data_IF_643284867681
#
_entry.id   IF_643284867681
#
_cell.length_a   1.000
_cell.length_b   1.000
_cell.length_c   1.000
_cell.angle_alpha   90.00
_cell.angle_beta   90.00
_cell.angle_gamma   90.00
#
_symmetry.space_group_name_H-M   'P 1'
#
loop_
_entity.id
_entity.type
_entity.pdbx_description
1 polymer ?
#
# COMPACT_ATOMS: atom_id res chain seq x y z
N UNK A 1 19.92 -11.94 20.36
CA UNK A 1 19.92 -10.83 19.08
C UNK A 1 19.16 -10.14 19.86
N UNK A 2 20.04 -8.49 21.02
CA UNK A 2 19.94 -7.08 21.37
C UNK A 2 18.24 -7.11 20.41
N UNK A 3 17.19 -6.22 21.19
CA UNK A 3 16.27 -5.14 20.12
C UNK A 3 17.19 -4.17 19.24
N UNK A 4 17.90 -3.66 20.05
CA UNK A 4 18.57 -2.34 19.42
C UNK A 4 19.36 -2.74 17.77
N UNK A 5 19.71 -4.58 18.15
CA UNK A 5 20.49 -4.71 17.04
C UNK A 5 19.49 -5.44 15.71
N UNK A 6 18.63 -5.85 16.28
CA UNK A 6 17.51 -6.52 15.65
C UNK A 6 16.67 -5.17 14.49
N UNK A 7 16.26 -4.11 15.32
CA UNK A 7 15.51 -3.12 15.07
C UNK A 7 16.26 -2.31 13.82
N UNK A 8 17.66 -2.08 13.91
CA UNK A 8 18.82 -2.01 12.95
C UNK A 8 18.52 -2.60 11.84
N UNK A 9 19.38 -3.75 11.75
CA UNK A 9 19.01 -4.88 10.53
C UNK A 9 17.31 -4.89 9.77
N UNK A 10 16.21 -4.68 10.38
CA UNK A 10 14.96 -4.58 10.18
C UNK A 10 14.66 -3.07 9.31
N UNK A 11 15.51 -2.24 9.94
CA UNK A 11 15.29 -0.86 9.17
C UNK A 11 16.15 -0.74 7.96
N UNK A 12 16.64 -1.45 7.58
CA UNK A 12 18.16 -1.42 6.64
C UNK A 12 16.93 -2.25 5.64
N UNK A 13 16.36 -3.59 6.04
CA UNK A 13 16.05 -4.64 5.23
C UNK A 13 14.62 -3.65 4.61
N UNK A 14 13.86 -3.11 5.51
CA UNK A 14 12.14 -2.17 4.83
C UNK A 14 13.20 -0.91 4.01
N UNK A 15 14.11 -0.03 4.51
CA UNK A 15 14.49 0.58 3.95
C UNK A 15 14.79 -0.08 2.47
N UNK A 16 15.10 -0.92 2.39
CA UNK A 16 15.14 -1.90 0.91
C UNK A 16 13.99 -2.15 0.15
N UNK A 17 12.82 -2.02 0.94
CA UNK A 17 11.95 -2.58 0.24
C UNK A 17 10.84 -1.26 -0.13
N UNK A 18 11.06 -0.23 0.81
CA UNK A 18 10.82 0.73 -0.33
C UNK A 18 10.90 1.83 -1.14
N UNK A 19 12.31 1.33 -1.28
CA UNK A 19 12.83 2.56 -2.53
C UNK A 19 12.76 1.66 -3.66
N UNK A 20 12.68 0.48 -4.14
CA UNK A 20 11.73 0.58 -5.37
C UNK A 20 10.48 0.59 -5.84
N UNK A 21 9.77 0.96 -5.17
CA UNK A 21 8.47 1.50 -4.88
C UNK A 21 8.31 3.12 -5.55
N UNK A 22 9.28 3.70 -4.45
CA UNK A 22 9.89 5.47 -4.85
C UNK A 22 9.89 5.38 -6.21
N UNK A 23 10.90 4.69 -6.95
CA UNK A 23 11.36 4.50 -8.47
C UNK A 23 10.41 4.29 -9.37
N UNK A 24 9.35 3.28 -8.99
CA UNK A 24 8.08 2.89 -10.07
C UNK A 24 6.79 3.86 -9.88
N UNK A 25 6.72 4.49 -8.95
CA UNK A 25 5.50 5.45 -8.51
C UNK A 25 5.85 6.94 -9.07
N UNK A 26 6.87 7.33 -8.69
CA UNK A 26 7.73 8.60 -8.62
C UNK A 26 8.09 8.71 -10.06
N UNK A 27 9.90 8.64 -9.89
CA UNK A 27 10.75 8.41 -10.59
C UNK A 27 10.02 7.99 -12.56
N UNK A 28 10.06 7.18 -12.18
CA UNK A 28 9.46 6.20 -13.97
C UNK A 28 8.61 7.36 -14.29
N UNK A 29 7.27 7.67 -14.19
CA UNK A 29 6.14 8.35 -14.99
C UNK A 29 7.02 9.70 -15.32
N UNK A 30 6.97 9.96 -14.31
CA UNK A 30 8.38 11.23 -14.60
C UNK A 30 9.20 11.46 -15.63
N UNK A 31 10.14 10.48 -15.92
CA UNK A 31 11.01 10.08 -16.55
C UNK A 31 10.44 10.02 -17.93
N UNK A 32 9.72 9.11 -17.91
CA UNK A 32 8.98 8.80 -19.71
C UNK A 32 8.53 10.24 -19.86
N UNK A 33 7.36 10.57 -19.02
CA UNK A 33 6.61 12.08 -19.48
C UNK A 33 7.11 13.18 -20.06
N UNK A 34 8.66 13.60 -19.49
CA UNK A 34 9.54 14.16 -19.77
C UNK A 34 10.45 14.28 -21.40
N UNK A 35 10.40 12.42 -21.46
CA UNK A 35 10.88 12.07 -22.50
C UNK A 35 9.60 11.86 -23.94
N UNK A 36 8.32 12.61 -23.68
CA UNK A 36 7.19 12.44 -24.58
C UNK A 36 6.41 11.23 -24.73
N UNK A 37 6.64 10.05 -23.67
CA UNK A 37 5.90 8.80 -23.47
C UNK A 37 4.58 9.35 -23.41
N UNK A 38 3.42 8.17 -24.87
CA UNK A 38 2.15 8.48 -24.05
C UNK A 38 1.62 8.59 -22.78
N UNK A 39 0.29 9.21 -22.50
CA UNK A 39 -0.23 8.99 -21.45
C UNK A 39 -0.91 7.68 -21.36
N UNK A 40 -1.20 6.76 -21.77
CA UNK A 40 -1.70 5.54 -22.58
C UNK A 40 -0.36 4.30 -21.86
N UNK A 41 0.79 4.95 -22.03
CA UNK A 41 1.76 3.88 -22.00
C UNK A 41 1.97 4.02 -20.64
N UNK A 42 2.19 5.22 -19.71
CA UNK A 42 2.52 5.92 -18.63
C UNK A 42 1.41 5.14 -17.78
N UNK A 43 0.17 5.70 -18.11
CA UNK A 43 -0.73 4.64 -17.16
C UNK A 43 -0.65 3.27 -17.37
N UNK A 44 -0.76 2.42 -18.45
CA UNK A 44 0.26 0.83 -18.93
C UNK A 44 1.05 0.57 -17.73
N UNK A 45 1.75 1.26 -17.51
CA UNK A 45 3.06 0.70 -16.47
C UNK A 45 2.20 0.86 -14.88
N UNK A 46 1.53 1.16 -14.84
CA UNK A 46 0.64 0.21 -13.37
C UNK A 46 0.27 -0.70 -13.71
N UNK A 47 0.50 -1.30 -14.86
CA UNK A 47 0.70 -3.19 -14.42
C UNK A 47 1.74 -3.72 -13.86
N UNK A 48 2.59 -3.17 -14.33
CA UNK A 48 4.27 -3.20 -13.62
C UNK A 48 4.05 -3.41 -11.74
N UNK A 49 3.26 -3.14 -11.10
CA UNK A 49 2.67 -3.14 -9.43
C UNK A 49 1.81 -4.34 -9.48
N UNK A 50 1.52 -4.94 -10.91
CA UNK A 50 1.15 -6.34 -10.85
C UNK A 50 2.06 -7.65 -9.52
N UNK A 51 3.12 -7.82 -9.77
CA UNK A 51 3.73 -8.54 -8.82
C UNK A 51 3.55 -8.38 -7.58
N UNK A 52 3.57 -7.13 -7.21
CA UNK A 52 3.23 -7.02 -5.53
C UNK A 52 1.92 -7.68 -5.25
N UNK A 53 0.87 -7.47 -5.66
CA UNK A 53 -0.51 -8.08 -6.13
C UNK A 53 -0.30 -9.27 -5.75
N UNK A 54 0.41 -9.95 -6.39
CA UNK A 54 0.23 -11.55 -6.77
C UNK A 54 1.56 -12.57 -6.37
N UNK A 55 2.72 -11.44 -5.38
CA UNK A 55 3.49 -12.30 -4.85
C UNK A 55 3.25 -13.15 -3.95
N UNK A 56 1.76 -13.67 -3.46
CA UNK A 56 2.11 -14.98 -2.89
C UNK A 56 1.95 -16.35 -3.14
N UNK A 57 1.74 -15.92 -4.75
CA UNK A 57 2.01 -17.05 -5.99
C UNK A 57 2.92 -18.04 -5.63
N UNK A 58 4.58 -16.92 -5.61
CA UNK A 58 5.64 -17.94 -5.56
C UNK A 58 6.73 -17.64 -4.47
N UNK A 59 5.58 -17.12 -3.11
CA UNK A 59 6.07 -16.75 -2.21
C UNK A 59 6.61 -18.68 -1.30
N UNK A 60 6.09 -19.18 -1.44
CA UNK A 60 6.14 -20.86 -1.44
C UNK A 60 7.86 -21.59 -1.77
N UNK A 61 7.99 -20.97 -2.76
CA UNK A 61 9.46 -20.78 -3.56
C UNK A 61 10.51 -20.22 -2.64
N UNK A 62 10.52 -18.94 -2.32
CA UNK A 62 11.55 -18.12 -1.51
C UNK A 62 11.48 -19.10 -0.26
N UNK A 63 10.12 -19.13 -0.06
CA UNK A 63 10.15 -20.25 1.90
C UNK A 63 11.03 -21.51 1.61
N UNK A 64 11.29 -22.25 0.46
CA UNK A 64 11.76 -23.58 0.51
C UNK A 64 12.73 -23.48 0.36
N UNK A 65 13.59 -22.72 -0.50
CA UNK A 65 14.87 -22.15 -0.87
C UNK A 65 15.92 -21.22 -0.82
N UNK A 66 16.64 -21.99 0.01
CA UNK A 66 18.03 -20.42 0.14
C UNK A 66 17.97 -19.78 1.79
N UNK A 67 18.64 -19.20 1.76
CA UNK A 67 18.59 -17.99 2.84
C UNK A 67 18.12 -16.66 2.82
N UNK A 68 16.58 -16.63 3.14
CA UNK A 68 16.15 -15.15 3.40
C UNK A 68 16.94 -13.69 2.87
N UNK A 69 17.96 -13.52 3.70
CA UNK A 69 19.05 -12.68 3.54
C UNK A 69 20.01 -13.09 2.31
N UNK A 70 19.69 -14.10 1.77
CA UNK A 70 20.61 -14.11 0.23
C UNK A 70 19.34 -13.81 -0.98
N UNK A 71 18.33 -14.14 -0.75
CA UNK A 71 17.30 -13.39 -1.60
C UNK A 71 17.24 -12.05 -1.81
N UNK A 72 17.09 -11.52 -0.81
CA UNK A 72 17.10 -9.60 -0.88
C UNK A 72 18.43 -9.59 -1.15
N UNK A 73 19.72 -9.86 -1.24
CA UNK A 73 20.81 -9.45 -1.76
C UNK A 73 21.12 -9.70 -3.42
N UNK A 74 20.22 -11.14 -3.94
CA UNK A 74 20.10 -11.53 -5.39
C UNK A 74 19.57 -10.46 -5.95
N UNK A 75 17.97 -10.28 -5.59
CA UNK A 75 16.82 -9.34 -5.75
C UNK A 75 17.63 -7.95 -6.29
N UNK A 76 18.08 -7.14 -4.60
CA UNK A 76 18.85 -6.16 -4.74
C UNK A 76 20.17 -6.18 -6.35
N UNK A 77 21.03 -6.58 -5.99
CA UNK A 77 21.87 -6.78 -6.89
C UNK A 77 21.53 -7.01 -8.69
N UNK A 78 20.32 -7.24 -8.80
CA UNK A 78 19.48 -7.90 -10.08
C UNK A 78 18.91 -6.44 -10.56
N UNK A 79 17.92 -5.90 -9.67
CA UNK A 79 17.49 -4.93 -9.55
C UNK A 79 18.75 -3.21 -10.08
N UNK A 80 19.93 -3.26 -9.00
CA UNK A 80 21.21 -2.79 -9.66
C UNK A 80 21.41 -2.57 -11.17
N UNK A 81 21.29 -4.00 -11.46
CA UNK A 81 21.29 -3.82 -13.06
C UNK A 81 20.66 -3.77 -13.72
N UNK A 82 19.16 -3.78 -13.45
CA UNK A 82 18.15 -2.95 -13.96
C UNK A 82 18.10 -1.48 -14.31
N UNK A 83 18.31 -0.85 -13.54
CA UNK A 83 18.18 0.38 -12.74
C UNK A 83 19.96 0.93 -14.02
N UNK A 84 21.10 0.58 -14.08
CA UNK A 84 21.96 0.52 -14.82
C UNK A 84 21.89 0.59 -16.52
N UNK A 85 21.33 -0.63 -16.95
CA UNK A 85 20.73 -0.62 -18.07
C UNK A 85 19.38 0.67 -18.57
N UNK A 86 18.52 0.62 -17.78
CA UNK A 86 17.47 1.69 -18.07
C UNK A 86 18.04 2.73 -19.24
N UNK A 87 19.72 3.76 -18.71
CA UNK A 87 19.55 5.18 -19.46
C UNK A 87 20.25 4.14 -21.14
N UNK A 88 20.45 3.21 -21.12
CA UNK A 88 21.05 2.94 -22.48
C UNK A 88 19.90 2.11 -23.59
N UNK A 89 18.60 2.95 -23.27
CA UNK A 89 17.25 2.76 -23.98
C UNK A 89 16.97 3.73 -24.41
N UNK A 90 16.43 3.90 -25.63
CA UNK A 90 15.66 5.57 -25.92
C UNK A 90 14.28 5.38 -24.64
N UNK A 91 14.37 6.73 -23.84
CA UNK A 91 12.97 7.11 -23.04
C UNK A 91 12.10 7.46 -24.11
N UNK A 92 12.19 7.72 -25.56
CA UNK A 92 11.41 8.50 -26.26
C UNK A 92 10.27 7.30 -26.59
N UNK A 93 11.02 6.01 -26.89
CA UNK A 93 10.49 5.46 -27.80
C UNK A 93 11.01 3.64 -27.15
N UNK A 94 9.82 3.89 -25.78
CA UNK A 94 10.24 2.43 -24.79
C UNK A 94 10.22 1.25 -25.65
N UNK A 95 11.06 0.11 -25.62
CA UNK A 95 10.94 -0.92 -26.68
C UNK A 95 10.36 -2.02 -25.95
N UNK A 96 10.26 -3.09 -25.95
CA UNK A 96 8.98 -4.36 -25.36
C UNK A 96 10.46 -4.61 -24.51
N UNK A 97 11.89 -4.74 -24.82
CA UNK A 97 13.01 -5.06 -23.69
C UNK A 97 12.78 -4.63 -22.78
N UNK A 98 12.74 -2.93 -22.76
CA UNK A 98 13.00 -1.97 -21.44
C UNK A 98 11.69 -2.46 -20.62
N UNK A 99 10.38 -2.73 -21.36
CA UNK A 99 9.02 -3.09 -20.35
C UNK A 99 9.33 -4.22 -19.65
N UNK A 100 9.84 -5.01 -20.04
CA UNK A 100 10.07 -6.61 -20.06
C UNK A 100 11.32 -6.37 -18.61
N UNK A 101 12.48 -5.53 -18.68
CA UNK A 101 13.51 -5.25 -17.40
C UNK A 101 12.75 -4.60 -16.41
N UNK A 102 11.76 -3.65 -16.27
CA UNK A 102 10.83 -3.01 -15.33
C UNK A 102 10.06 -3.82 -15.07
N UNK A 103 9.05 -4.85 -15.65
CA UNK A 103 8.81 -5.89 -14.67
C UNK A 103 9.47 -6.93 -14.47
N UNK A 104 10.51 -7.41 -14.80
CA UNK A 104 11.56 -8.11 -14.01
C UNK A 104 12.12 -7.06 -12.40
N UNK A 105 11.97 -5.70 -12.84
CA UNK A 105 12.54 -4.97 -11.78
C UNK A 105 11.43 -5.17 -10.11
N UNK A 106 10.12 -5.22 -11.06
CA UNK A 106 8.89 -5.06 -10.17
C UNK A 106 8.90 -6.75 -9.32
N UNK A 107 9.18 -7.50 -10.09
CA UNK A 107 9.22 -9.54 -9.46
C UNK A 107 10.20 -8.81 -8.73
N UNK A 108 11.50 -8.81 -8.78
CA UNK A 108 12.28 -8.55 -7.99
C UNK A 108 12.24 -8.16 -6.68
N UNK A 109 11.46 -6.60 -6.65
CA UNK A 109 11.07 -5.80 -5.30
C UNK A 109 10.71 -7.08 -4.61
N UNK A 110 9.27 -7.28 -5.86
CA UNK A 110 8.12 -8.39 -4.79
C UNK A 110 8.81 -9.55 -4.11
N UNK A 111 9.94 -10.40 -4.89
CA UNK A 111 10.50 -11.13 -4.03
C UNK A 111 10.93 -10.57 -3.14
N UNK A 112 11.88 -9.82 -3.32
CA UNK A 112 12.84 -9.15 -1.84
C UNK A 112 11.85 -9.00 -0.81
N UNK A 113 10.65 -8.03 -0.64
CA UNK A 113 9.50 -8.15 -0.09
C UNK A 113 9.11 -9.15 0.75
N UNK A 114 8.81 -10.47 -0.01
CA UNK A 114 8.60 -11.82 1.01
C UNK A 114 9.80 -12.11 1.53
N UNK A 115 11.11 -11.68 1.32
CA UNK A 115 12.02 -12.60 1.95
C UNK A 115 12.12 -11.50 3.23
N UNK A 116 12.12 -10.00 3.20
CA UNK A 116 12.42 -9.09 4.02
C UNK A 116 11.12 -9.79 5.55
N UNK A 117 9.81 -9.32 4.42
CA UNK A 117 8.85 -10.36 5.15
C UNK A 117 8.70 -10.79 6.61
N UNK A 118 9.71 -12.31 5.63
CA UNK A 118 9.56 -13.40 6.23
C UNK A 118 10.80 -12.92 7.30
N UNK A 119 11.94 -12.69 7.02
CA UNK A 119 12.70 -12.38 7.57
C UNK A 119 12.61 -11.69 8.94
N UNK A 120 11.81 -10.63 8.68
CA UNK A 120 11.23 -9.89 9.95
C UNK A 120 10.29 -10.60 11.14
N UNK A 121 9.59 -11.58 10.48
CA UNK A 121 8.99 -12.28 11.57
C UNK A 121 9.47 -13.59 12.01
N UNK A 122 10.86 -13.57 11.56
CA UNK A 122 11.60 -14.84 12.43
C UNK A 122 12.66 -14.19 13.37
N UNK A 123 12.76 -13.17 13.09
CA UNK A 123 13.60 -12.19 13.79
C UNK A 123 12.90 -11.50 15.15
N UNK A 124 11.50 -11.11 15.21
CA UNK A 124 10.84 -10.46 16.00
C UNK A 124 10.03 -12.01 17.55
N UNK A 125 10.29 -11.48 18.52
CA UNK A 125 9.71 -12.01 19.96
C UNK A 125 8.96 -11.58 20.36
N UNK A 126 7.55 -12.30 20.89
CA UNK A 126 6.29 -11.59 21.56
C UNK A 126 6.69 -10.57 22.36
N UNK A 127 5.82 -9.60 21.98
CA UNK A 127 6.25 -8.08 22.74
C UNK A 127 7.12 -7.44 22.15
N UNK A 128 7.72 -8.05 21.09
CA UNK A 128 8.60 -6.79 20.27
C UNK A 128 7.83 -5.82 18.96
N UNK A 129 6.64 -6.64 18.72
CA UNK A 129 5.77 -6.35 17.43
C UNK A 129 5.16 -5.19 17.04
N UNK A 130 5.36 -4.18 18.33
CA UNK A 130 4.48 -2.55 18.25
C UNK A 130 6.00 -2.08 17.85
N UNK A 131 7.02 -2.17 18.34
CA UNK A 131 8.41 -1.48 17.64
C UNK A 131 8.99 -2.06 16.61
N UNK A 132 8.66 -2.95 16.15
CA UNK A 132 9.00 -3.60 14.67
C UNK A 132 8.12 -3.03 14.09
N UNK A 133 6.95 -3.08 14.18
CA UNK A 133 6.16 -2.12 13.03
C UNK A 133 5.85 -0.76 12.81
N UNK A 134 6.37 -0.26 13.98
CA UNK A 134 6.66 1.31 13.74
C UNK A 134 7.93 1.33 13.20
N UNK A 135 9.12 0.94 13.31
CA UNK A 135 10.57 1.30 12.29
C UNK A 135 10.12 0.44 11.12
N UNK A 136 9.20 -0.28 10.67
CA UNK A 136 9.00 -1.19 9.19
C UNK A 136 8.19 0.30 8.71
N UNK A 137 6.58 1.11 9.13
CA UNK A 137 5.78 1.78 8.68
C UNK A 137 6.98 2.79 8.07
N UNK A 138 7.95 3.35 9.59
CA UNK A 138 8.90 4.47 9.11
C UNK A 138 10.03 4.52 8.02
N UNK A 139 10.57 3.49 7.92
CA UNK A 139 11.96 3.25 7.20
C UNK A 139 10.92 3.03 5.49
N UNK A 140 10.49 2.15 5.68
CA UNK A 140 9.30 1.72 4.41
C UNK A 140 9.13 3.13 3.72
N UNK A 141 8.50 4.23 3.93
CA UNK A 141 8.23 5.91 3.62
C UNK A 141 9.53 6.79 3.59
N UNK A 142 10.32 6.42 4.53
CA UNK A 142 11.63 7.39 4.22
C UNK A 142 12.22 6.52 2.86
N UNK A 143 12.19 5.77 2.66
CA UNK A 143 12.87 4.99 1.41
C UNK A 143 12.27 5.28 -0.10
N UNK A 144 10.60 5.32 0.31
CA UNK A 144 9.78 6.09 -0.89
C UNK A 144 10.27 7.10 -1.35
N UNK A 145 10.20 8.46 0.01
CA UNK A 145 10.29 9.45 -0.44
C UNK A 145 11.94 9.87 -0.76
N UNK A 146 13.09 8.89 -0.43
CA UNK A 146 14.23 9.06 -0.60
C UNK A 146 14.34 8.75 -2.45
N UNK A 147 13.73 7.21 -2.86
CA UNK A 147 13.94 6.67 -3.90
C UNK A 147 13.03 7.45 -4.74
N UNK A 148 12.01 7.93 -4.51
CA UNK A 148 11.12 9.00 -5.49
C UNK A 148 11.74 10.10 -5.44
N UNK A 149 11.08 11.01 -4.76
CA UNK A 149 10.97 12.74 -4.28
C UNK A 149 12.76 13.29 -4.37
N UNK A 150 13.48 12.26 -3.40
CA UNK A 150 14.85 12.61 -2.61
C UNK A 150 15.68 12.64 -4.34
N UNK A 151 15.40 11.85 -5.10
CA UNK A 151 15.93 11.35 -6.27
C UNK A 151 15.77 12.56 -7.68
N UNK A 152 14.78 12.87 -7.44
CA UNK A 152 14.22 13.84 -8.46
C UNK A 152 14.93 15.25 -8.31
N UNK A 153 15.02 15.35 -6.66
CA UNK A 153 16.41 16.67 -6.59
C UNK A 153 17.55 16.82 -7.26
N UNK A 154 18.18 15.36 -7.71
CA UNK A 154 19.54 14.81 -8.43
C UNK A 154 19.05 15.49 -10.13
N UNK A 155 18.15 15.18 -10.65
CA UNK A 155 17.92 15.45 -12.01
C UNK A 155 18.37 16.63 -12.89
N UNK A 156 17.60 18.05 -12.17
CA UNK A 156 18.85 19.08 -12.83
C UNK A 156 19.97 19.47 -12.48
N UNK A 157 20.61 18.85 -11.72
CA UNK A 157 22.18 19.13 -11.80
C UNK A 157 23.13 18.10 -12.51
N UNK A 158 22.44 17.15 -12.54
CA UNK A 158 23.09 15.62 -12.39
C UNK A 158 22.75 14.92 -14.08
N UNK A 159 21.37 15.25 -14.49
CA UNK A 159 20.47 14.39 -15.77
C UNK A 159 20.12 13.01 -14.88
N UNK A 160 19.28 12.14 -16.04
CA UNK A 160 18.57 11.75 -15.78
C UNK A 160 19.68 10.24 -15.51
N UNK A 161 20.13 10.28 -16.76
CA UNK A 161 21.38 9.23 -16.72
C UNK A 161 22.33 8.58 -14.75
N UNK A 162 22.73 9.81 -14.42
CA UNK A 162 23.02 9.59 -12.86
C UNK A 162 22.28 9.21 -11.99
N UNK A 163 20.67 9.38 -12.00
CA UNK A 163 19.67 9.07 -11.32
C UNK A 163 20.10 7.70 -11.41
N UNK A 164 19.73 7.23 -12.32
CA UNK A 164 19.58 5.46 -12.34
C UNK A 164 20.87 5.03 -12.06
N UNK A 165 22.22 5.42 -12.28
CA UNK A 165 23.19 5.17 -11.34
C UNK A 165 23.42 5.01 -9.98
N UNK A 166 22.71 6.39 -9.57
CA UNK A 166 22.69 6.60 -8.22
C UNK A 166 21.88 5.46 -7.29
N UNK A 167 20.58 5.14 -8.13
CA UNK A 167 19.97 4.34 -7.39
C UNK A 167 20.66 3.07 -7.57
N UNK A 168 21.25 2.68 -8.76
CA UNK A 168 21.80 1.34 -8.57
C UNK A 168 23.03 0.98 -7.78
N UNK A 169 23.91 2.24 -7.58
CA UNK A 169 24.95 2.24 -6.21
C UNK A 169 23.83 2.39 -4.65
N UNK A 170 22.37 2.68 -4.91
CA UNK A 170 21.73 2.53 -3.55
C UNK A 170 21.79 0.78 -3.52
N UNK A 171 21.21 0.34 -4.22
CA UNK A 171 20.44 -0.95 -4.93
C UNK A 171 22.04 -2.05 -4.71
N UNK A 172 23.22 -1.86 -4.86
CA UNK A 172 24.27 -2.22 -4.56
C UNK A 172 24.31 -2.42 -3.23
N UNK A 173 24.45 -1.36 -2.25
CA UNK A 173 24.97 -1.08 -1.05
C UNK A 173 23.92 -1.61 -0.11
N UNK A 174 22.62 -1.67 -0.76
CA UNK A 174 21.74 -2.87 0.45
C UNK A 174 22.16 -4.21 0.06
N UNK A 175 22.32 -4.84 -0.94
CA UNK A 175 22.66 -5.73 -1.91
C UNK A 175 23.52 -6.49 -0.54
N UNK A 176 24.88 -5.46 -0.63
CA UNK A 176 25.83 -6.07 0.73
C UNK A 176 25.56 -5.75 2.29
N UNK A 177 24.80 -5.09 2.51
CA UNK A 177 24.20 -4.92 3.68
C UNK A 177 23.29 -6.06 3.94
N UNK A 178 22.01 -6.38 2.67
CA UNK A 178 21.47 -7.64 2.60
C UNK A 178 22.48 -9.31 3.24
N UNK A 179 23.60 -9.14 2.26
CA UNK A 179 24.29 -10.19 2.52
C UNK A 179 25.02 -10.42 3.72
N UNK A 180 25.42 -9.18 4.24
CA UNK A 180 25.84 -9.14 5.72
C UNK A 180 25.12 -9.34 7.04
N UNK A 181 23.96 -9.27 6.70
CA UNK A 181 22.79 -9.67 7.46
C UNK A 181 22.71 -10.80 8.39
N UNK A 182 22.66 -11.07 9.38
CA UNK A 182 22.78 -12.61 10.50
C UNK A 182 21.52 -13.28 10.01
N UNK A 183 21.61 -14.63 9.79
CA UNK A 183 21.17 -15.53 9.24
C UNK A 183 19.46 -15.82 10.42
N UNK A 184 18.74 -15.82 9.66
CA UNK A 184 17.26 -16.31 10.80
C UNK A 184 17.02 -17.90 10.15
N UNK A 185 16.23 -18.43 10.93
CA UNK A 185 15.42 -19.97 11.33
C UNK A 185 14.53 -19.43 11.17
N UNK A 186 13.45 -19.88 10.28
CA UNK A 186 12.35 -19.76 10.13
C UNK A 186 11.52 -21.59 10.11
N UNK A 187 10.70 -21.57 11.59
CA UNK A 187 10.36 -22.81 11.37
C UNK A 187 8.91 -22.81 10.67
N UNK A 188 8.38 -23.77 9.83
CA UNK A 188 6.99 -23.86 8.92
C UNK A 188 6.45 -24.46 9.76
N UNK A 189 5.57 -23.74 10.04
CA UNK A 189 4.06 -24.87 10.35
C UNK A 189 3.28 -24.98 9.08
N UNK A 190 3.13 -26.04 8.66
CA UNK A 190 2.09 -26.45 7.59
C UNK A 190 0.43 -25.56 7.48
N UNK A 191 0.08 -24.57 7.08
CA UNK A 191 -1.31 -23.95 7.30
C UNK A 191 -2.54 -25.41 7.45
N UNK A 192 -3.03 -26.06 8.13
CA UNK A 192 -4.28 -26.88 7.94
C UNK A 192 -5.11 -25.75 8.48
N UNK A 193 -6.31 -26.17 7.22
CA UNK A 193 -7.83 -25.67 7.34
C UNK A 193 -8.05 -24.34 6.67
N UNK A 194 -6.85 -23.70 6.75
CA UNK A 194 -7.42 -22.19 6.32
C UNK A 194 -8.27 -21.76 4.72
N UNK A 195 -8.35 -23.09 4.04
CA UNK A 195 -9.49 -22.53 2.85
C UNK A 195 -10.67 -23.14 3.05
N UNK A 196 -11.16 -23.70 4.15
CA UNK A 196 -12.48 -24.03 4.59
C UNK A 196 -12.81 -22.96 5.49
N UNK A 197 -12.57 -22.03 6.17
CA UNK A 197 -12.43 -21.06 6.86
C UNK A 197 -12.65 -20.09 6.19
N UNK A 198 -11.61 -19.70 5.28
CA UNK A 198 -11.93 -19.00 3.99
C UNK A 198 -13.10 -18.80 3.09
N UNK A 199 -13.42 -19.90 2.86
CA UNK A 199 -14.69 -20.32 1.95
C UNK A 199 -15.78 -19.60 2.91
N UNK A 200 -15.89 -20.39 4.48
CA UNK A 200 -16.95 -19.58 5.30
C UNK A 200 -16.74 -18.26 5.20
N UNK A 201 -15.45 -17.52 5.26
CA UNK A 201 -15.67 -16.12 5.54
C UNK A 201 -16.37 -15.50 4.07
N UNK A 202 -15.73 -15.94 2.91
CA UNK A 202 -16.36 -15.54 1.75
C UNK A 202 -17.78 -15.49 1.31
N UNK A 203 -18.38 -16.74 1.94
CA UNK A 203 -19.50 -17.52 2.02
C UNK A 203 -20.66 -16.76 2.79
N UNK A 204 -20.17 -15.28 3.26
CA UNK A 204 -21.01 -15.01 4.52
C UNK A 204 -22.08 -13.97 3.47
N UNK A 205 -23.18 -13.79 4.26
CA UNK A 205 -24.10 -12.96 3.68
C UNK A 205 -24.14 -11.31 3.29
N UNK A 206 -24.20 -11.00 2.45
CA UNK A 206 -24.13 -9.75 2.04
C UNK A 206 -22.04 -9.46 1.59
N UNK A 207 -21.65 -10.57 1.26
CA UNK A 207 -20.26 -10.58 1.17
C UNK A 207 -20.09 -9.91 -0.03
N UNK A 208 -20.47 -10.39 -1.24
CA UNK A 208 -20.31 -9.48 -2.81
C UNK A 208 -20.43 -8.20 -2.26
N UNK A 209 -21.39 -7.26 -1.74
CA UNK A 209 -21.32 -5.49 -1.56
C UNK A 209 -20.62 -5.21 -0.91
N UNK A 210 -20.00 -6.44 0.13
CA UNK A 210 -18.70 -5.71 1.15
C UNK A 210 -17.51 -5.89 0.33
N UNK A 211 -17.47 -7.32 -0.73
CA UNK A 211 -16.39 -7.09 -1.56
C UNK A 211 -16.29 -5.85 -2.58
N UNK A 212 -17.43 -6.07 -3.44
CA UNK A 212 -17.76 -4.61 -4.40
C UNK A 212 -17.38 -3.06 -3.58
N UNK A 213 -17.62 -2.87 -1.82
CA UNK A 213 -16.98 -1.56 -1.24
C UNK A 213 -16.13 -1.69 -0.80
N UNK A 214 -14.59 -2.80 -0.95
CA UNK A 214 -13.72 -2.78 -0.56
C UNK A 214 -12.77 -2.30 -2.07
N UNK A 215 -13.20 -2.91 -3.17
CA UNK A 215 -12.65 -2.43 -4.74
C UNK A 215 -13.38 -1.31 -5.06
N UNK A 216 -14.11 -0.70 -4.74
CA UNK A 216 -14.69 0.48 -5.11
C UNK A 216 -14.34 1.74 -4.05
N UNK A 217 -14.34 1.56 -2.75
CA UNK A 217 -14.07 2.76 -1.87
C UNK A 217 -12.89 3.63 -1.60
N UNK A 218 -11.51 3.43 -2.80
CA UNK A 218 -10.41 3.75 -3.39
C UNK A 218 -10.30 3.99 -4.51
N UNK A 219 -11.70 3.93 -5.21
CA UNK A 219 -11.13 3.90 -6.88
C UNK A 219 -10.85 5.13 -7.04
N UNK A 220 -11.42 6.17 -6.75
CA UNK A 220 -11.44 7.76 -7.20
C UNK A 220 -9.88 8.21 -7.35
N UNK A 221 -9.21 7.53 -5.90
CA UNK A 221 -7.81 8.13 -5.79
C UNK A 221 -6.70 7.48 -6.30
N UNK A 222 -6.93 5.72 -6.73
CA UNK A 222 -6.17 4.69 -7.53
C UNK A 222 -6.44 5.13 -8.82
N UNK A 223 -7.15 5.98 -9.34
CA UNK A 223 -7.33 6.41 -10.78
C UNK A 223 -6.52 7.52 -11.04
N UNK A 224 -6.69 8.60 -10.20
CA UNK A 224 -6.06 9.84 -10.05
C UNK A 224 -4.65 9.66 -10.49
N UNK A 225 -3.80 8.76 -9.10
CA UNK A 225 -2.32 8.85 -9.11
C UNK A 225 -1.56 8.84 -9.78
N UNK A 226 -2.23 7.54 -10.92
CA UNK A 226 -1.07 7.27 -12.12
C UNK A 226 -1.09 8.71 -13.16
N UNK A 227 -2.29 9.48 -12.96
CA UNK A 227 -2.08 10.62 -13.73
C UNK A 227 -1.56 11.98 -12.97
N UNK A 228 -1.63 12.04 -12.03
CA UNK A 228 -0.95 13.36 -11.16
C UNK A 228 0.33 14.08 -11.65
N UNK A 229 0.96 12.84 -11.49
CA UNK A 229 2.62 13.24 -12.43
C UNK A 229 2.29 13.77 -13.66
N UNK A 230 2.27 12.90 -14.65
CA UNK A 230 2.42 13.04 -15.84
C UNK A 230 1.36 14.47 -16.23
N UNK A 231 -0.05 14.41 -15.61
CA UNK A 231 -0.49 16.29 -15.61
C UNK A 231 0.53 17.56 -14.85
N UNK A 232 1.55 17.26 -14.45
CA UNK A 232 2.45 17.93 -13.50
C UNK A 232 3.73 18.04 -14.61
N UNK A 233 3.88 17.37 -15.19
CA UNK A 233 4.92 17.72 -16.29
C UNK A 233 4.04 18.32 -17.24
N UNK A 234 3.20 17.80 -18.26
CA UNK A 234 2.21 18.42 -19.06
C UNK A 234 2.17 19.85 -18.81
N UNK A 235 2.20 20.45 -17.28
CA UNK A 235 2.01 21.72 -16.71
C UNK A 235 3.18 22.67 -16.81
N UNK A 236 4.64 22.04 -17.22
CA UNK A 236 6.25 22.46 -17.07
C UNK A 236 6.55 22.32 -15.88
N UNK A 237 6.38 21.73 -14.83
CA UNK A 237 6.61 21.79 -13.51
C UNK A 237 8.27 20.80 -13.57
N UNK A 238 9.30 21.33 -13.34
CA UNK A 238 10.19 20.37 -12.79
C UNK A 238 10.05 19.40 -12.11
N UNK A 239 11.47 18.33 -11.94
CA UNK A 239 10.78 17.10 -11.29
C UNK A 239 11.41 17.09 -9.80
N UNK A 240 12.21 18.12 -9.62
CA UNK A 240 12.51 19.16 -8.29
C UNK A 240 11.22 19.39 -7.71
N UNK A 241 10.19 20.03 -8.31
CA UNK A 241 9.28 20.70 -7.78
C UNK A 241 7.92 19.71 -7.46
N UNK A 242 7.91 18.49 -8.29
CA UNK A 242 7.32 17.20 -8.29
C UNK A 242 7.74 16.62 -7.24
N UNK A 243 8.97 16.00 -6.97
CA UNK A 243 9.17 15.39 -5.57
C UNK A 243 9.09 16.16 -4.39
N UNK A 244 9.25 17.53 -4.46
CA UNK A 244 9.00 18.03 -3.49
C UNK A 244 7.65 18.21 -2.80
N UNK A 245 6.56 18.26 -3.69
CA UNK A 245 5.71 18.92 -3.57
C UNK A 245 4.50 17.49 -3.06
N UNK A 246 4.83 16.62 -4.86
CA UNK A 246 4.09 15.37 -4.76
C UNK A 246 4.28 14.43 -3.95
N UNK A 247 5.76 13.84 -3.65
CA UNK A 247 5.95 13.23 -3.39
C UNK A 247 6.00 13.46 -1.71
N UNK A 248 7.37 14.38 -1.56
CA UNK A 248 7.45 14.80 0.16
C UNK A 248 6.48 15.26 0.87
N UNK A 249 5.97 16.47 0.02
CA UNK A 249 4.64 17.04 1.00
C UNK A 249 3.91 15.87 0.88
N UNK A 250 3.51 15.55 0.27
CA UNK A 250 2.49 14.52 -0.10
C UNK A 250 2.19 13.20 0.90
N UNK A 251 3.52 12.79 1.09
CA UNK A 251 3.77 11.55 2.09
C UNK A 251 3.65 12.48 3.73
N UNK A 252 3.76 13.49 3.69
CA UNK A 252 3.97 13.75 4.86
C UNK A 252 2.46 14.56 5.40
N UNK A 253 1.99 14.76 4.16
CA UNK A 253 0.12 14.86 4.29
C UNK A 253 -0.61 13.76 4.85
N UNK A 254 0.08 12.47 3.90
CA UNK A 254 -0.82 11.34 4.07
C UNK A 254 -0.77 10.56 5.77
N UNK A 255 0.60 10.71 5.91
CA UNK A 255 0.94 10.34 7.27
C UNK A 255 -0.34 11.00 8.38
N UNK A 256 -0.30 13.10 8.57
CA UNK A 256 -0.86 13.43 8.69
C UNK A 256 -2.70 13.12 8.99
N UNK A 257 -2.96 12.56 7.57
CA UNK A 257 -4.56 12.44 7.27
C UNK A 257 -4.47 11.12 8.15
N UNK A 258 -3.66 10.13 8.38
CA UNK A 258 -3.80 8.72 8.91
C UNK A 258 -4.18 9.10 10.47
N UNK A 259 -3.16 10.04 10.76
CA UNK A 259 -3.26 10.07 12.18
C UNK A 259 -4.65 10.89 12.74
N UNK A 260 -4.96 11.98 11.91
CA UNK A 260 -5.98 12.55 12.08
C UNK A 260 -7.13 11.53 11.83
N UNK A 261 -7.02 11.03 10.76
CA UNK A 261 -8.24 10.19 10.01
C UNK A 261 -8.61 9.02 11.43
N UNK A 262 -7.53 8.26 11.89
CA UNK A 262 -7.68 7.00 12.59
C UNK A 262 -8.35 7.91 13.91
N UNK A 263 -8.08 9.52 14.70
CA UNK A 263 -8.85 9.83 15.36
C UNK A 263 -9.75 10.27 15.64
N UNK A 264 -10.48 10.77 14.31
CA UNK A 264 -11.82 10.88 13.76
C UNK A 264 -12.45 9.89 14.18
N UNK A 265 -12.07 9.13 13.41
CA UNK A 265 -12.91 7.20 13.10
C UNK A 265 -13.23 7.21 15.02
N UNK A 266 -12.15 7.08 15.71
CA UNK A 266 -12.38 6.75 17.26
C UNK A 266 -13.73 7.83 17.84
N UNK A 267 -13.68 8.85 17.23
CA UNK A 267 -14.72 9.75 18.17
C UNK A 267 -16.21 9.63 17.32
N UNK A 268 -16.23 9.59 15.92
CA UNK A 268 -17.48 9.77 15.72
C UNK A 268 -18.02 7.90 15.27
N UNK A 269 -17.41 7.38 15.44
CA UNK A 269 -17.39 5.86 15.13
C UNK A 269 -17.21 5.71 13.37
N UNK A 270 -16.68 4.21 13.68
CA UNK A 270 -16.10 3.27 11.88
C UNK A 270 -16.69 3.79 10.62
N UNK A 271 -18.46 3.54 11.28
CA UNK A 271 -19.28 3.62 9.65
C UNK A 271 -19.25 5.14 9.68
N UNK A 272 -19.37 6.10 10.33
CA UNK A 272 -19.55 7.53 10.14
C UNK A 272 -18.20 7.83 9.11
N UNK A 273 -17.38 7.77 10.31
CA UNK A 273 -15.88 8.23 9.20
C UNK A 273 -15.75 7.14 7.63
N UNK A 274 -16.04 5.99 7.52
CA UNK A 274 -16.14 5.57 6.12
C UNK A 274 -16.67 6.51 5.51
N UNK A 275 -18.36 6.85 5.29
CA UNK A 275 -19.11 7.74 4.92
C UNK A 275 -18.27 9.16 4.89
N UNK A 276 -18.47 9.85 5.71
CA UNK A 276 -17.39 11.38 5.57
C UNK A 276 -16.33 10.91 4.55
N UNK A 277 -15.29 10.05 4.69
CA UNK A 277 -13.67 9.98 4.60
C UNK A 277 -14.20 9.55 2.96
N UNK A 278 -15.03 8.80 2.22
CA UNK A 278 -15.56 8.72 1.38
C UNK A 278 -15.54 9.64 0.14
N UNK A 279 -16.91 11.17 0.59
CA UNK A 279 -17.02 12.25 -0.30
C UNK A 279 -15.77 12.83 0.26
N UNK A 280 -15.12 13.20 0.81
CA UNK A 280 -13.73 13.96 1.17
C UNK A 280 -12.41 13.12 0.15
N UNK A 281 -12.24 12.33 -0.19
CA UNK A 281 -11.37 11.52 -0.68
C UNK A 281 -11.55 12.28 -2.28
N UNK A 282 -13.08 11.92 -3.00
CA UNK A 282 -13.06 12.32 -3.85
C UNK A 282 -13.33 14.14 -4.05
N UNK A 283 -13.30 14.40 -3.52
CA UNK A 283 -13.27 16.38 -3.72
C UNK A 283 -11.88 16.20 -4.36
N UNK A 284 -11.13 16.32 -4.00
CA UNK A 284 -9.64 16.62 -4.60
C UNK A 284 -9.51 16.14 -6.21
N UNK A 285 -10.39 15.44 -6.93
CA UNK A 285 -10.48 14.97 -8.10
C UNK A 285 -11.07 16.30 -8.79
N UNK A 286 -12.31 16.60 -8.05
CA UNK A 286 -12.58 18.47 -9.03
C UNK A 286 -12.02 19.07 -8.68
N UNK A 287 -10.90 19.49 -7.81
CA UNK A 287 -9.85 20.78 -7.68
C UNK A 287 -8.96 20.00 -9.04
N UNK A 288 -8.62 18.89 -9.28
CA UNK A 288 -7.39 19.05 -10.56
C UNK A 288 -8.64 18.68 -11.54
N UNK A 289 -10.15 18.55 -11.26
CA UNK A 289 -10.32 18.61 -12.61
C UNK A 289 -10.92 20.34 -13.05
N UNK A 290 -11.06 21.35 -11.96
CA UNK A 290 -10.99 22.83 -12.16
C UNK A 290 -9.31 23.39 -12.76
N UNK A 291 -8.32 22.35 -11.90
CA UNK A 291 -7.03 23.27 -12.23
C UNK A 291 -6.96 23.06 -14.40
N UNK A 292 -6.88 21.85 -14.41
CA UNK A 292 -7.36 21.39 -15.51
C UNK A 292 -8.44 21.96 -16.49
N UNK A 293 -9.70 22.26 -15.86
CA UNK A 293 -10.31 23.24 -17.22
C UNK A 293 -10.00 24.78 -17.54
N UNK A 294 -9.95 25.36 -16.04
CA UNK A 294 -9.73 26.74 -16.28
C UNK A 294 -7.79 27.13 -16.12
N UNK A 295 -7.38 26.46 -16.12
CA UNK A 295 -5.78 26.86 -16.49
C UNK A 295 -4.93 27.58 -15.43
N UNK A 296 -5.62 26.72 -14.12
CA UNK A 296 -5.32 27.34 -12.76
C UNK A 296 -3.48 27.16 -12.06
N UNK A 297 -3.53 28.59 -11.93
CA UNK A 297 -1.56 28.69 -11.74
C UNK A 297 -1.13 27.41 -10.58
N UNK A 298 -0.01 26.99 -10.40
CA UNK A 298 0.39 26.52 -9.50
C UNK A 298 -0.10 26.43 -8.00
N UNK A 299 -0.48 27.66 -7.29
CA UNK A 299 -0.89 27.43 -6.01
C UNK A 299 -2.06 25.82 -5.98
N UNK A 300 -2.71 26.65 -7.04
CA UNK A 300 -4.03 25.62 -6.75
C UNK A 300 -3.75 24.11 -7.12
N UNK A 301 -2.72 23.86 -8.00
CA UNK A 301 -2.70 22.79 -8.24
C UNK A 301 -1.86 21.73 -6.87
N UNK A 302 -0.75 22.45 -6.36
CA UNK A 302 -0.17 22.17 -4.94
C UNK A 302 -1.50 22.04 -3.85
N UNK A 303 -2.60 22.88 -3.81
CA UNK A 303 -3.56 22.99 -3.24
C UNK A 303 -4.29 21.37 -3.76
N UNK A 304 -4.54 21.39 -4.75
CA UNK A 304 -5.42 20.02 -5.12
C UNK A 304 -4.21 18.71 -4.76
N UNK A 305 -2.98 18.82 -4.68
CA UNK A 305 -1.93 17.46 -4.26
C UNK A 305 -1.92 17.00 -2.94
N UNK A 306 -1.83 18.76 -2.40
CA UNK A 306 -1.71 18.46 -0.87
C UNK A 306 -2.98 18.14 -0.23
N UNK A 307 -4.55 18.81 -0.59
CA UNK A 307 -5.56 17.71 -0.33
C UNK A 307 -5.78 16.59 -0.58
N UNK A 308 -5.59 16.07 -1.37
CA UNK A 308 -5.58 14.80 -2.12
C UNK A 308 -4.81 13.65 -1.53
N UNK A 309 -3.65 14.26 -1.38
CA UNK A 309 -2.70 13.10 -0.36
C UNK A 309 -2.95 13.08 1.12
N UNK A 310 -3.78 14.46 2.03
CA UNK A 310 -4.37 14.55 3.31
C UNK A 310 -5.80 13.50 3.37
N UNK A 311 -6.82 13.69 2.56
CA UNK A 311 -7.64 12.98 2.10
C UNK A 311 -7.92 11.47 1.86
N UNK A 312 -6.91 10.98 1.12
CA UNK A 312 -6.69 9.91 1.04
C UNK A 312 -5.79 8.97 2.50
N UNK A 313 -5.32 9.78 3.00
CA UNK A 313 -4.70 9.43 4.04
C UNK A 313 -6.14 9.04 5.11
N UNK A 314 -6.61 9.86 5.62
CA UNK A 314 -8.38 9.76 6.43
C UNK A 314 -8.61 8.91 5.95
N UNK A 315 -8.84 8.43 4.71
CA UNK A 315 -9.61 7.32 3.99
C UNK A 315 -8.45 6.04 4.39
N UNK A 316 -7.33 5.88 4.16
CA UNK A 316 -6.57 4.98 4.63
C UNK A 316 -7.11 4.24 5.75
N UNK A 317 -6.63 5.32 6.80
CA UNK A 317 -7.13 4.73 8.21
C UNK A 317 -8.38 4.09 8.32
N UNK A 318 -9.22 4.59 8.25
CA UNK A 318 -10.87 4.17 8.59
C UNK A 318 -10.99 2.71 7.46
N UNK A 319 -10.66 2.80 6.40
CA UNK A 319 -10.45 1.36 5.69
C UNK A 319 -9.64 0.53 5.92
N UNK A 320 -8.64 0.69 6.33
CA UNK A 320 -8.01 -0.43 7.34
C UNK A 320 -8.80 -1.00 8.60
N UNK A 321 -8.72 -0.02 9.16
CA UNK A 321 -9.95 -0.14 10.53
C UNK A 321 -10.89 -0.92 10.26
N UNK A 322 -11.46 -1.10 9.14
CA UNK A 322 -12.53 -1.80 8.74
C UNK A 322 -12.34 -3.06 8.34
N UNK A 323 -11.12 -2.99 7.41
CA UNK A 323 -10.71 -4.16 7.15
C UNK A 323 -10.29 -5.34 8.68
N UNK A 324 -9.17 -4.26 9.16
CA UNK A 324 -9.30 -5.62 10.70
C UNK A 324 -10.28 -5.71 11.12
N UNK A 325 -11.47 -5.22 11.57
CA UNK A 325 -12.63 -5.40 12.04
C UNK A 325 -13.78 -6.24 11.94
N UNK A 326 -13.35 -6.31 10.43
CA UNK A 326 -14.43 -7.58 9.58
C UNK A 326 -13.33 -8.88 10.50
N UNK A 327 -12.79 -8.79 10.18
CA UNK A 327 -11.93 -10.40 10.62
C UNK A 327 -12.13 -11.21 11.81
N UNK A 328 -12.10 -11.97 11.68
CA UNK A 328 -12.36 -13.32 12.72
C UNK A 328 -11.36 -12.87 13.51
N UNK A 329 -11.07 -13.00 15.07
CA UNK A 329 -9.90 -13.08 16.03
C UNK A 329 -9.07 -14.24 15.68
N UNK A 330 -9.92 -15.60 15.40
CA UNK A 330 -8.87 -16.92 15.44
C UNK A 330 -8.27 -16.79 14.14
N UNK A 331 -8.69 -15.94 13.02
CA UNK A 331 -7.80 -16.23 11.72
C UNK A 331 -8.23 -14.96 11.17
N UNK A 332 -7.79 -13.49 12.46
CA UNK A 332 -7.45 -12.48 11.48
C UNK A 332 -6.64 -12.29 10.53
N UNK A 333 -5.09 -12.63 10.59
CA UNK A 333 -4.14 -12.55 9.97
C UNK A 333 -4.46 -13.26 8.50
N UNK A 334 -5.34 -14.78 8.08
CA UNK A 334 -5.25 -15.22 7.15
C UNK A 334 -6.65 -13.88 6.22
N UNK A 335 -7.66 -13.94 6.50
CA UNK A 335 -8.84 -12.88 6.34
C UNK A 335 -8.45 -12.02 5.85
N UNK A 336 -7.47 -11.04 6.76
CA UNK A 336 -6.91 -9.79 6.61
C UNK A 336 -5.79 -9.48 5.01
N UNK A 337 -4.88 -10.91 5.38
CA UNK A 337 -4.30 -10.94 3.91
C UNK A 337 -5.03 -11.03 2.83
N UNK A 338 -5.87 -11.95 2.71
CA UNK A 338 -7.09 -12.29 1.55
C UNK A 338 -7.22 -10.39 1.31
N UNK A 339 -8.22 -9.92 2.01
CA UNK A 339 -8.65 -8.77 1.80
C UNK A 339 -7.53 -7.69 1.43
N UNK A 340 -6.74 -7.50 1.76
CA UNK A 340 -5.39 -6.64 1.52
C UNK A 340 -4.91 -6.89 -0.22
N UNK A 341 -5.13 -8.25 -0.68
CA UNK A 341 -5.24 -8.97 -1.69
C UNK A 341 -6.02 -8.92 -2.76
N UNK A 342 -7.30 -8.56 -2.25
CA UNK A 342 -8.12 -8.16 -3.09
C UNK A 342 -8.21 -6.83 -3.50
N UNK A 343 -7.99 -5.75 -2.40
CA UNK A 343 -7.82 -4.31 -2.21
C UNK A 343 -6.64 -3.81 -3.37
N UNK A 344 -5.22 -4.80 -3.38
CA UNK A 344 -4.17 -4.53 -3.96
C UNK A 344 -5.11 -5.08 -5.83
N UNK A 345 -5.62 -5.82 -6.06
CA UNK A 345 -5.95 -5.82 -6.83
C UNK A 345 -6.67 -4.61 -8.14
N UNK A 346 -7.78 -4.02 -7.32
CA UNK A 346 -7.87 -2.56 -7.65
C UNK A 346 -7.14 -1.53 -8.10
N UNK A 347 -5.59 -1.51 -8.08
CA UNK A 347 -4.64 -1.32 -8.36
C UNK A 347 -4.33 -1.36 -10.02
N UNK A 348 -5.08 -2.31 -10.87
CA UNK A 348 -4.88 -2.64 -12.47
C UNK A 348 -5.75 -1.53 -12.80
N UNK A 349 -7.02 -1.29 -11.98
CA UNK A 349 -7.82 0.17 -12.68
C UNK A 349 -6.95 1.33 -13.25
N UNK A 350 -6.04 1.19 -12.26
CA UNK A 350 -5.19 2.56 -12.28
C UNK A 350 -4.46 2.42 -13.85
N UNK A 351 -3.88 1.32 -14.16
CA UNK A 351 -3.60 0.97 -15.75
C UNK A 351 -4.18 1.95 -16.94
N UNK A 352 -5.40 1.84 -16.90
CA UNK A 352 -6.11 2.42 -17.67
C UNK A 352 -6.81 3.77 -17.89
N UNK A 353 -5.89 4.08 -16.21
CA UNK A 353 -6.14 6.26 -15.95
C UNK A 353 -5.77 6.51 -17.65
N UNK A 354 -4.46 6.04 -18.02
CA UNK A 354 -3.62 6.97 -19.26
C UNK A 354 -4.75 7.19 -20.68
N UNK A 355 -5.40 5.90 -21.02
CA UNK A 355 -6.21 5.79 -21.83
C UNK A 355 -7.19 6.70 -21.72
N UNK A 356 -7.56 6.42 -20.63
CA UNK A 356 -9.02 7.72 -20.11
C UNK A 356 -8.36 9.45 -20.40
N UNK A 357 -7.44 9.31 -19.92
CA UNK A 357 -6.79 11.14 -19.87
C UNK A 357 -6.64 11.13 -21.06
N UNK A 358 -5.94 10.53 -22.20
CA UNK A 358 -5.50 10.80 -23.44
C UNK A 358 -6.87 11.20 -24.70
N UNK A 359 -7.48 9.65 -24.03
CA UNK A 359 -9.00 9.80 -25.00
C UNK A 359 -9.64 11.47 -24.59
N UNK A 360 -9.95 11.28 -23.29
CA UNK A 360 -10.82 12.30 -22.90
C UNK A 360 -10.41 13.89 -22.20
N UNK A 361 -9.35 14.17 -21.85
CA UNK A 361 -7.99 15.22 -21.74
C UNK A 361 -8.54 15.17 -20.32
N UNK A 362 -7.68 15.81 -19.80
CA UNK A 362 -7.22 15.87 -18.13
C UNK A 362 -8.54 16.23 -17.41
N UNK A 363 -9.30 17.59 -18.21
CA UNK A 363 -10.76 17.94 -17.38
C UNK A 363 -11.25 16.51 -16.49
N UNK A 364 -12.17 15.83 -18.24
CA UNK A 364 -12.60 15.00 -18.25
C UNK A 364 -12.61 13.98 -17.43
N UNK A 365 -11.21 13.88 -17.31
CA UNK A 365 -10.93 12.08 -16.76
C UNK A 365 -11.12 12.54 -15.54
N UNK A 366 -10.59 13.52 -14.54
CA UNK A 366 -10.47 13.95 -13.15
C UNK A 366 -12.02 14.16 -12.68
N UNK A 367 -12.96 14.49 -13.75
CA UNK A 367 -14.24 14.18 -13.63
C UNK A 367 -15.01 13.05 -13.29
N UNK A 368 -14.77 12.09 -14.57
CA UNK A 368 -14.76 10.72 -14.33
C UNK A 368 -14.04 10.23 -13.21
N UNK A 369 -13.04 10.38 -12.46
CA UNK A 369 -12.42 9.54 -11.26
C UNK A 369 -13.44 10.15 -10.31
N UNK A 370 -14.28 11.22 -9.92
CA UNK A 370 -14.99 11.81 -9.27
C UNK A 370 -16.22 11.20 -9.10
N UNK A 371 -16.45 11.02 -10.21
CA UNK A 371 -17.70 9.87 -10.46
C UNK A 371 -18.22 8.75 -10.37
N UNK A 372 -16.80 7.80 -10.71
CA UNK A 372 -16.12 6.70 -9.89
C UNK A 372 -16.04 6.68 -8.41
N UNK A 373 -16.12 7.49 -7.71
CA UNK A 373 -16.23 7.48 -6.50
C UNK A 373 -17.47 7.25 -5.62
N UNK A 374 -18.41 7.80 -6.43
CA UNK A 374 -20.09 7.67 -5.98
C UNK A 374 -20.37 6.19 -5.65
N UNK A 375 -20.20 5.24 -6.26
CA UNK A 375 -20.57 3.31 -6.07
C UNK A 375 -20.27 3.06 -4.79
N UNK A 376 -19.42 3.39 -4.16
CA UNK A 376 -19.25 3.58 -2.98
C UNK A 376 -19.70 3.76 -2.08
N UNK A 377 -20.67 4.84 -2.29
CA UNK A 377 -21.77 5.41 -0.99
C UNK A 377 -22.33 4.05 -1.23
N UNK A 378 -23.01 4.00 -2.55
CA UNK A 378 -24.46 2.65 -2.27
C UNK A 378 -24.20 1.33 -1.73
N UNK A 379 -23.01 0.99 -2.20
CA UNK A 379 -22.49 -0.30 -0.70
C UNK A 379 -22.23 -0.09 0.79
N UNK A 380 -22.04 1.31 1.26
CA UNK A 380 -22.27 1.38 2.61
C UNK A 380 -23.25 0.78 3.17
N UNK A 381 -24.16 0.92 2.88
CA UNK A 381 -25.58 0.76 4.09
C UNK A 381 -25.03 -1.08 4.21
N UNK A 382 -24.40 -1.93 3.56
CA UNK A 382 -24.24 -3.33 3.77
C UNK A 382 -22.92 -3.18 4.75
N UNK A 383 -21.95 -2.08 4.24
CA UNK A 383 -21.13 -2.47 5.19
C UNK A 383 -21.20 -2.50 7.12
N UNK A 384 -22.50 -1.78 7.41
CA UNK A 384 -22.83 -1.69 8.79
C UNK A 384 -23.04 -2.57 9.51
N UNK A 385 -23.96 -4.09 8.69
CA UNK A 385 -23.97 -4.93 9.01
C UNK A 385 -22.89 -6.21 9.33
N UNK A 386 -21.34 -5.68 8.98
CA UNK A 386 -20.40 -6.33 9.06
C UNK A 386 -19.26 -5.77 10.16
N UNK A 387 -19.88 -4.72 10.21
CA UNK A 387 -19.29 -3.55 11.31
C UNK A 387 -19.87 -4.12 13.22
N UNK A 388 -21.25 -4.48 12.79
CA UNK A 388 -21.87 -4.12 13.94
C UNK A 388 -22.31 -5.87 14.27
N UNK A 389 -21.78 -6.59 13.79
CA UNK A 389 -21.81 -8.39 13.96
C UNK A 389 -20.39 -8.56 15.23
N UNK A 390 -19.24 -7.67 15.08
CA UNK A 390 -17.85 -7.76 15.95
C UNK A 390 -18.50 -7.58 17.09
N UNK A 391 -19.56 -6.73 17.77
CA UNK A 391 -19.78 -6.56 19.02
C UNK A 391 -20.63 -7.42 19.31
N UNK A 392 -21.61 -8.57 18.89
CA UNK A 392 -22.74 -9.34 19.19
C UNK A 392 -22.06 -10.36 19.52
N UNK A 393 -20.93 -11.29 18.93
CA UNK A 393 -20.34 -12.14 19.47
C UNK A 393 -19.35 -11.92 20.94
N UNK A 394 -19.30 -11.06 21.60
CA UNK A 394 -18.31 -10.42 23.23
C UNK A 394 -19.76 -10.46 23.71
N UNK A 395 -20.87 -10.04 23.42
CA UNK A 395 -22.16 -10.06 24.29
C UNK A 395 -22.54 -11.22 24.89
N UNK A 396 -22.54 -12.31 23.99
CA UNK A 396 -23.27 -13.45 23.97
C UNK A 396 -22.60 -14.32 24.70
N UNK A 397 -20.89 -14.22 24.88
CA UNK A 397 -19.90 -14.87 25.65
C UNK A 397 -19.80 -14.62 27.17
N UNK A 398 -19.87 -13.12 27.07
CA UNK A 398 -20.50 -12.53 28.82
C UNK A 398 -21.46 -13.11 29.30
N UNK A 399 -22.72 -13.07 28.48
CA UNK A 399 -24.18 -13.41 28.77
C UNK A 399 -24.01 -14.92 29.06
N UNK A 400 -23.29 -16.00 28.49
CA UNK A 400 -23.08 -16.86 28.91
C UNK A 400 -22.30 -17.54 29.84
N UNK A 401 -21.33 -16.81 30.04
CA UNK A 401 -19.95 -16.81 31.46
C UNK A 401 -21.18 -15.88 32.53
N UNK A 402 -21.86 -15.12 32.70
CA UNK A 402 -22.77 -14.68 33.93
C UNK A 402 -23.79 -15.38 34.47
N UNK A 403 -24.40 -16.98 33.42
CA UNK A 403 -25.23 -17.77 33.31
C UNK A 403 -24.75 -19.16 34.06
N UNK A 404 -23.65 -18.68 33.54
CA UNK A 404 -22.72 -20.44 34.27
C UNK A 404 -22.03 -19.61 35.53
N UNK A 405 -21.81 -18.75 36.07
CA UNK A 405 -21.64 -18.16 37.35
C UNK A 405 -22.58 -17.86 38.10
N UNK A 406 -23.71 -17.98 38.17
CA UNK A 406 -25.16 -17.69 38.72
C UNK A 406 -25.54 -18.60 39.36
N UNK A 407 -25.52 -19.72 38.66
CA UNK A 407 -26.03 -21.06 38.87
C UNK A 407 -25.24 -22.29 40.08
N UNK A 408 -23.84 -21.61 40.94
CA UNK A 408 -23.52 -22.43 41.69
C UNK A 408 -23.64 -22.13 42.88
N UNK A 409 -24.56 -21.40 43.43
CA UNK A 409 -24.87 -20.40 44.60
C UNK A 409 -25.47 -21.18 45.69
N UNK A 410 -26.54 -22.15 45.05
CA UNK A 410 -27.27 -22.54 45.98
C UNK A 410 -27.52 -24.46 46.08
N UNK A 411 -26.60 -24.77 46.82
CA UNK A 411 -26.65 -26.10 47.21
C UNK A 411 -25.39 -26.17 47.80
N UNK A 412 -25.96 -26.22 49.05
CA UNK A 412 -24.95 -26.32 50.41
C UNK A 412 -25.34 -25.80 51.79
N UNK A 413 -26.45 -26.65 52.72
CA UNK A 413 -26.43 -26.08 54.33
C UNK A 413 -27.62 -27.40 54.33
N UNK A 414 -27.88 -28.66 54.63
CA UNK A 414 -28.25 -29.48 55.65
C UNK A 414 -27.19 -30.52 56.22
N UNK A 415 -26.70 -30.26 57.27
CA UNK A 415 -26.26 -31.31 58.00
C UNK A 415 -27.64 -31.58 59.36
N UNK A 416 -27.61 -32.96 59.25
CA UNK A 416 -28.22 -33.29 60.51
C UNK A 416 -27.23 -33.97 61.57
N UNK A 417 -27.41 -33.01 62.69
CA UNK A 417 -27.42 -33.88 63.79
C UNK A 417 -27.36 -35.33 64.49
N UNK A 418 -26.17 -35.92 65.24
CA UNK A 418 -26.28 -36.70 66.12
C UNK A 418 -25.05 -37.41 65.83
#
# INVERSE_FOLDING_TARGET
>A
MTLRRKLFWISVLYFAEGLPLGVVYDVLPVYFRQHNVSLKEIGFMFFLTLPWAIKVLWAPVVDRFGERRLWVAFSCSAMAAVMLAVPLFDASNPSTLLWSLLLAFTVLSATQDIAIDAYAIGLVEKGQEGAVNGVRVALYRVALMAGGGGTMWLVKPFGWTWIFIVLALAFIALAFTAWITPPVRVVHEPPREWARHLWRFLSRPGSIAVFAFILTYRMSDLLVGPMVKPFWVDRGMTPEEIGAISTIAGVAMSVLGALIGGFIASRIGLFHALWVFAILQAVPCLAYAGVAQFDLGWPFLYGASISESFTSGLGTAAFLSFLMRICDKDQAATQYAVLTTLFGLTRFMGGWSGFAAERFGYPVFFLLTFLLGIPTLFFLPWVRGWIGNGDGHDRGMVADRRSESGGSRHASVSAPAH
#
